data_IF_333368610360
#
_entry.id   IF_333368610360
#
_cell.length_a   1.000
_cell.length_b   1.000
_cell.length_c   1.000
_cell.angle_alpha   90.00
_cell.angle_beta   90.00
_cell.angle_gamma   90.00
#
_symmetry.space_group_name_H-M   'P 1'
#
loop_
_entity.id
_entity.type
_entity.pdbx_description
1 polymer ?
#
# COMPACT_ATOMS: atom_id res chain seq x y z
N UNK A 1 8.90 8.47 27.36
CA UNK A 1 9.62 7.62 25.68
C UNK A 1 9.51 6.27 25.75
N UNK A 2 8.26 5.56 26.28
CA UNK A 2 8.13 4.05 26.60
C UNK A 2 6.94 3.34 25.78
N UNK A 3 6.44 3.70 25.11
CA UNK A 3 5.30 2.92 24.30
C UNK A 3 5.26 3.12 23.27
N UNK A 4 6.67 2.80 22.51
CA UNK A 4 6.71 2.37 20.55
C UNK A 4 6.74 1.17 20.90
N UNK A 5 7.44 0.42 21.57
CA UNK A 5 7.91 -0.99 21.25
C UNK A 5 6.71 -1.83 20.95
N UNK A 6 5.85 -1.85 21.18
CA UNK A 6 4.57 -2.52 21.69
C UNK A 6 4.12 -2.96 19.75
N UNK A 7 4.18 -1.86 18.76
CA UNK A 7 3.69 -1.85 17.31
C UNK A 7 5.21 -2.54 16.86
N UNK A 8 5.75 -1.72 17.42
CA UNK A 8 7.02 -2.35 16.32
C UNK A 8 7.59 -3.84 16.52
N UNK A 9 7.11 -4.16 17.36
CA UNK A 9 8.03 -5.93 18.17
C UNK A 9 6.81 -6.98 17.25
N UNK A 10 5.41 -6.28 16.84
CA UNK A 10 4.58 -7.39 16.35
C UNK A 10 5.59 -7.75 14.96
N UNK A 11 5.00 -9.50 14.94
CA UNK A 11 5.72 -10.57 13.96
C UNK A 11 5.70 -9.94 12.70
N UNK A 12 3.99 -9.85 12.32
CA UNK A 12 4.21 -9.29 10.82
C UNK A 12 5.43 -8.17 10.43
N UNK A 13 5.33 -6.84 10.98
CA UNK A 13 6.38 -6.25 11.20
C UNK A 13 8.24 -6.13 11.10
N UNK A 14 8.41 -7.10 12.27
CA UNK A 14 9.76 -7.57 12.19
C UNK A 14 10.13 -8.45 10.90
N UNK A 15 9.39 -9.43 10.84
CA UNK A 15 9.66 -10.18 9.49
C UNK A 15 9.73 -9.26 7.87
N UNK A 16 8.82 -8.48 7.98
CA UNK A 16 8.99 -7.09 7.09
C UNK A 16 10.06 -6.32 6.85
N UNK A 17 11.19 -6.54 7.82
CA UNK A 17 11.97 -5.63 8.70
C UNK A 17 11.48 -4.01 8.60
N UNK A 18 10.73 -3.82 9.18
CA UNK A 18 9.71 -2.30 9.46
C UNK A 18 10.37 -1.90 10.82
N UNK A 19 10.61 -2.78 11.90
CA UNK A 19 10.57 -2.32 13.41
C UNK A 19 11.64 -0.99 13.47
N UNK A 20 13.05 -1.28 12.87
CA UNK A 20 13.98 -0.15 12.77
C UNK A 20 13.37 0.95 12.05
N UNK A 21 12.91 0.91 10.99
CA UNK A 21 12.23 2.10 9.91
C UNK A 21 11.48 2.61 10.86
N UNK A 22 10.56 1.65 11.64
CA UNK A 22 9.30 2.51 12.39
C UNK A 22 10.12 3.36 13.22
N UNK A 23 10.81 2.61 13.98
CA UNK A 23 11.15 3.28 15.30
C UNK A 23 12.41 4.87 14.89
N UNK A 24 13.03 4.58 13.30
CA UNK A 24 13.48 5.98 12.88
C UNK A 24 13.13 6.61 12.84
N UNK A 25 11.48 6.70 11.57
CA UNK A 25 10.60 7.71 11.22
C UNK A 25 8.89 7.50 11.42
N UNK A 26 8.95 8.23 11.24
CA UNK A 26 7.26 9.01 11.22
C UNK A 26 6.41 8.72 9.92
N UNK A 27 7.42 8.96 9.12
CA UNK A 27 6.88 9.49 7.89
C UNK A 27 7.37 11.20 7.72
N UNK A 28 7.40 11.57 6.72
CA UNK A 28 7.58 12.92 6.01
C UNK A 28 6.50 14.05 5.95
N UNK A 29 6.18 14.51 6.63
CA UNK A 29 4.86 15.51 6.15
C UNK A 29 4.94 16.14 5.21
N UNK A 30 5.54 16.49 4.57
CA UNK A 30 5.03 17.02 2.78
C UNK A 30 5.14 15.64 2.01
N UNK A 31 5.53 14.61 2.44
CA UNK A 31 5.13 13.48 1.92
C UNK A 31 3.45 12.92 1.56
N UNK A 32 3.36 12.77 0.31
CA UNK A 32 1.53 12.98 0.13
C UNK A 32 1.70 11.48 -0.44
N UNK A 33 0.73 10.55 0.39
CA UNK A 33 0.59 8.77 0.19
C UNK A 33 -0.79 9.02 -0.54
N UNK A 34 -1.17 8.34 -1.43
CA UNK A 34 -2.74 7.93 -1.94
C UNK A 34 -3.12 6.66 -1.82
N UNK A 35 -4.52 6.66 -1.40
CA UNK A 35 -4.93 5.54 -1.21
C UNK A 35 -6.40 5.16 -1.94
N UNK A 36 -6.74 4.18 -3.48
CA UNK A 36 -7.90 4.24 -4.01
C UNK A 36 -8.45 2.87 -3.07
N UNK A 37 -9.36 3.06 -2.93
CA UNK A 37 -10.29 2.36 -2.09
C UNK A 37 -11.39 2.91 -2.20
N UNK A 38 -12.71 2.52 -0.74
CA UNK A 38 -13.44 2.87 -0.44
C UNK A 38 -13.67 4.66 0.25
N UNK A 39 -14.63 4.86 0.89
CA UNK A 39 -14.75 5.99 1.61
C UNK A 39 -13.66 5.62 2.97
N UNK A 40 -13.15 6.08 3.62
CA UNK A 40 -12.34 6.68 5.07
C UNK A 40 -13.17 7.35 6.10
N UNK A 41 -13.67 6.42 7.54
CA UNK A 41 -13.93 6.84 7.99
C UNK A 41 -13.25 7.51 8.86
N UNK A 42 -13.40 9.19 8.07
CA UNK A 42 -12.07 9.68 9.21
C UNK A 42 -12.63 10.31 10.22
N UNK A 43 -13.75 10.32 11.06
CA UNK A 43 -13.92 10.69 12.31
C UNK A 43 -13.34 9.33 13.22
N UNK A 44 -12.77 8.46 12.57
CA UNK A 44 -12.91 7.18 13.79
C UNK A 44 -11.44 7.83 14.87
N UNK A 45 -12.04 7.84 15.89
CA UNK A 45 -10.70 8.16 16.94
C UNK A 45 -8.67 8.37 16.84
N UNK A 46 -8.85 6.97 16.02
CA UNK A 46 -7.27 6.45 15.49
C UNK A 46 -7.14 7.41 14.48
N UNK A 47 -7.40 8.22 14.06
CA UNK A 47 -7.18 9.11 12.79
C UNK A 47 -7.50 10.84 13.59
N UNK A 48 -7.31 10.98 14.78
CA UNK A 48 -7.38 12.14 15.31
C UNK A 48 -5.99 13.15 15.21
N UNK A 49 -4.63 12.71 15.05
CA UNK A 49 -4.18 13.45 14.48
C UNK A 49 -3.29 13.02 13.08
N UNK A 50 -4.12 12.71 12.04
CA UNK A 50 -3.51 11.73 10.98
C UNK A 50 -3.96 13.09 10.41
N UNK A 51 -2.89 13.58 9.36
CA UNK A 51 -3.26 14.21 7.86
C UNK A 51 -4.14 13.69 7.07
N UNK A 52 -5.10 13.90 6.48
CA UNK A 52 -6.19 13.37 5.56
C UNK A 52 -6.91 14.22 4.79
N UNK A 53 -6.50 14.37 3.48
CA UNK A 53 -7.19 15.20 2.09
C UNK A 53 -7.88 14.43 1.05
N UNK A 54 -8.59 14.77 0.63
CA UNK A 54 -9.70 14.02 -0.06
C UNK A 54 -8.95 14.70 -1.95
N UNK A 55 -8.62 13.83 -2.81
CA UNK A 55 -8.64 13.92 -4.19
C UNK A 55 -9.76 14.94 -4.92
N UNK A 56 -11.11 14.75 -4.21
CA UNK A 56 -12.23 15.49 -5.10
C UNK A 56 -13.40 15.72 -3.92
N UNK A 57 -14.36 16.40 -3.56
CA UNK A 57 -15.72 16.34 -2.59
C UNK A 57 -16.13 15.15 -2.78
N UNK A 58 -15.96 14.19 -1.43
CA UNK A 58 -17.03 12.81 -1.10
C UNK A 58 -18.09 13.22 -0.66
N UNK A 59 -19.51 13.14 -1.04
CA UNK A 59 -20.53 12.68 0.22
C UNK A 59 -20.84 11.86 1.00
N UNK A 60 -19.83 12.10 2.38
CA UNK A 60 -19.72 11.21 3.62
C UNK A 60 -20.64 10.75 4.18
N UNK A 61 -21.51 11.89 4.21
CA UNK A 61 -22.98 11.92 4.75
C UNK A 61 -23.60 10.62 4.95
N UNK A 62 -23.23 9.43 4.15
CA UNK A 62 -24.48 8.70 3.72
C UNK A 62 -23.34 7.60 3.60
N UNK A 63 -22.07 7.27 4.26
CA UNK A 63 -21.73 5.79 4.58
C UNK A 63 -22.13 5.31 6.21
N UNK A 64 -23.04 4.50 5.55
CA UNK A 64 -23.07 3.57 6.76
C UNK A 64 -21.88 2.93 7.45
N UNK A 65 -21.71 2.44 9.19
CA UNK A 65 -21.25 2.19 9.83
C UNK A 65 -21.25 0.83 9.59
N UNK A 66 -21.60 0.21 9.06
CA UNK A 66 -22.02 -1.47 7.94
C UNK A 66 -21.09 -1.56 6.70
N UNK A 67 -20.67 -0.26 6.15
CA UNK A 67 -20.48 -0.76 4.84
C UNK A 67 -19.02 -1.16 4.44
N UNK A 68 -19.21 -2.44 3.82
CA UNK A 68 -17.74 -2.87 3.68
C UNK A 68 -16.94 -2.32 2.70
N UNK A 69 -16.85 -1.59 2.64
CA UNK A 69 -16.46 -0.91 1.53
C UNK A 69 -15.51 0.19 2.48
N UNK A 70 -16.48 0.76 3.31
CA UNK A 70 -15.54 1.94 4.07
C UNK A 70 -14.90 1.52 5.28
N UNK A 71 -15.18 0.08 6.12
CA UNK A 71 -14.79 -0.24 6.94
C UNK A 71 -13.49 -1.13 6.35
N UNK A 72 -12.91 -1.74 5.10
CA UNK A 72 -12.22 -2.23 4.06
C UNK A 72 -11.42 -0.85 4.07
N UNK A 73 -11.26 0.06 3.76
CA UNK A 73 -10.51 1.61 3.26
C UNK A 73 -10.18 1.83 4.68
N UNK A 74 -11.00 2.00 5.84
CA UNK A 74 -10.41 2.32 7.03
C UNK A 74 -9.84 1.77 7.70
N UNK A 75 -9.62 0.36 7.17
CA UNK A 75 -8.31 -0.29 7.68
C UNK A 75 -7.35 -0.54 7.24
N UNK A 76 -7.24 -0.19 5.94
CA UNK A 76 -5.84 0.10 5.46
C UNK A 76 -5.20 1.68 5.61
N UNK A 77 -6.08 2.58 5.73
CA UNK A 77 -5.91 4.07 5.84
C UNK A 77 -5.55 3.78 7.61
N UNK A 78 -5.65 2.95 8.39
CA UNK A 78 -5.40 2.96 10.11
C UNK A 78 -4.10 1.95 9.62
N UNK A 79 -3.66 0.77 8.76
CA UNK A 79 -2.10 0.65 8.51
C UNK A 79 -1.12 1.50 8.02
N UNK A 80 -1.64 2.78 7.68
CA UNK A 80 -0.50 3.45 6.86
C UNK A 80 -0.63 4.66 8.20
N UNK A 81 -1.61 5.36 8.48
CA UNK A 81 -1.76 6.73 9.16
C UNK A 81 -2.44 6.99 10.34
N UNK A 82 -2.65 5.79 10.62
CA UNK A 82 -3.53 5.88 12.01
C UNK A 82 -2.40 6.29 13.62
N UNK A 83 -2.87 6.69 14.22
CA UNK A 83 -2.00 7.40 15.50
C UNK A 83 -1.02 5.78 15.88
N UNK A 84 -0.09 6.18 16.61
CA UNK A 84 0.37 4.54 17.05
C UNK A 84 -0.26 4.30 18.54
N UNK A 85 -0.58 4.90 18.89
CA UNK A 85 -1.33 5.01 20.21
C UNK A 85 -2.99 3.71 19.78
N UNK A 86 -3.44 4.32 18.90
CA UNK A 86 -4.64 3.32 18.37
C UNK A 86 -5.13 1.99 18.24
N UNK A 87 -3.50 0.93 19.14
CA UNK A 87 -3.95 -0.38 18.66
C UNK A 87 -3.70 -0.62 17.16
N UNK A 88 -3.81 0.22 15.95
CA UNK A 88 -3.77 -0.01 14.36
C UNK A 88 -2.23 -0.34 14.42
N UNK A 89 -1.75 -0.62 13.17
CA UNK A 89 -0.46 -1.35 13.42
C UNK A 89 0.51 0.32 12.50
N UNK A 90 -0.50 1.29 12.41
CA UNK A 90 0.73 3.20 12.15
C UNK A 90 1.31 3.20 11.33
N UNK A 91 2.24 2.67 10.21
CA UNK A 91 3.57 2.81 10.04
C UNK A 91 4.28 3.74 9.67
N UNK A 92 3.14 5.03 9.06
CA UNK A 92 3.98 5.80 8.80
C UNK A 92 2.87 7.80 9.24
N UNK A 93 2.14 7.37 10.25
CA UNK A 93 1.35 8.19 10.81
C UNK A 93 1.76 9.87 10.65
N UNK A 94 2.52 9.91 10.16
CA UNK A 94 3.26 11.50 9.96
C UNK A 94 3.29 12.06 8.12
N UNK A 95 2.60 11.37 7.49
CA UNK A 95 2.59 11.73 6.28
C UNK A 95 1.21 12.30 5.91
N UNK A 96 0.57 13.14 5.03
CA UNK A 96 -0.32 13.01 4.37
C UNK A 96 -1.13 12.08 3.29
N UNK A 97 -2.43 11.13 3.78
CA UNK A 97 -3.04 10.99 3.31
C UNK A 97 -4.00 11.11 2.57
N UNK A 98 -3.74 11.06 0.78
CA UNK A 98 -4.70 11.38 -0.07
C UNK A 98 -5.77 10.42 -0.30
N UNK A 99 -7.22 10.64 -0.11
CA UNK A 99 -7.98 9.66 -0.47
C UNK A 99 -8.88 9.51 -1.34
N UNK A 100 -9.02 8.77 -2.20
CA UNK A 100 -10.18 8.70 -3.38
C UNK A 100 -10.81 7.51 -2.81
N UNK A 101 -12.17 7.73 -2.96
CA UNK A 101 -13.23 6.59 -2.97
C UNK A 101 -13.46 6.09 -4.75
N UNK A 102 -13.32 4.65 -5.23
CA UNK A 102 -13.95 4.41 -6.51
C UNK A 102 -14.76 3.20 -6.26
N UNK A 103 -15.12 3.17 -5.04
CA UNK A 103 -16.53 1.96 -4.75
C UNK A 103 -17.34 2.71 -4.25
N UNK A 104 -18.98 2.85 -5.13
CA UNK A 104 -19.91 3.64 -4.39
C UNK A 104 -20.65 2.27 -3.47
N UNK A 105 -20.86 2.97 -2.68
CA UNK A 105 -22.37 2.21 -1.12
C UNK A 105 -22.89 1.82 -1.77
N UNK A 106 -22.56 0.34 -1.71
CA UNK A 106 -23.42 -0.80 -1.99
C UNK A 106 -24.17 -1.06 -1.05
N UNK A 107 -24.01 -0.15 0.36
CA UNK A 107 -25.05 -0.99 1.68
C UNK A 107 -23.92 -2.12 2.32
N UNK A 108 -25.00 -2.76 3.31
CA UNK A 108 -24.00 -4.07 4.16
C UNK A 108 -24.01 -4.84 3.65
N UNK A 109 -23.83 -5.19 2.79
CA UNK A 109 -23.91 -6.58 2.18
C UNK A 109 -23.24 -6.99 0.92
N UNK A 110 -22.83 -6.12 0.46
CA UNK A 110 -21.78 -5.66 -0.97
C UNK A 110 -20.49 -5.27 -1.06
N UNK A 111 -19.46 -5.56 -1.52
CA UNK A 111 -18.05 -4.37 -2.18
C UNK A 111 -18.94 -4.12 -3.06
N UNK A 112 -18.35 -2.28 -2.68
CA UNK A 112 -19.01 -1.65 -3.92
C UNK A 112 -18.58 -1.98 -4.77
N UNK A 113 -18.53 -1.42 -6.48
CA UNK A 113 -18.07 -2.27 -7.32
C UNK A 113 -17.85 -0.67 -7.84
N UNK A 114 -16.74 -0.75 -9.36
CA UNK A 114 -16.27 0.84 -9.83
C UNK A 114 -15.57 -0.03 -11.57
N UNK A 115 -15.56 0.89 -11.99
CA UNK A 115 -15.33 0.58 -13.44
C UNK A 115 -13.59 0.78 -13.40
N UNK A 116 -12.64 0.48 -14.71
CA UNK A 116 -11.99 0.65 -15.22
C UNK A 116 -11.57 2.07 -15.48
N UNK A 117 -12.70 2.80 -16.15
CA UNK A 117 -12.37 4.33 -16.22
C UNK A 117 -12.58 4.99 -14.96
N UNK A 118 -13.49 4.66 -13.95
CA UNK A 118 -13.35 5.27 -12.83
C UNK A 118 -12.58 5.25 -12.02
N UNK A 119 -11.70 3.81 -12.02
CA UNK A 119 -10.56 3.99 -11.37
C UNK A 119 -8.68 4.62 -11.87
N UNK A 120 -9.17 4.87 -13.11
CA UNK A 120 -8.11 5.24 -13.79
C UNK A 120 -7.87 6.98 -13.74
N UNK A 121 -9.36 7.39 -14.02
CA UNK A 121 -9.08 9.07 -13.70
C UNK A 121 -9.14 9.39 -12.14
N UNK A 122 -9.70 8.51 -11.22
CA UNK A 122 -9.27 8.51 -9.88
C UNK A 122 -7.90 8.52 -9.61
N UNK A 123 -6.82 7.31 -10.49
CA UNK A 123 -5.57 7.47 -10.53
C UNK A 123 -4.78 8.53 -10.91
N UNK A 124 -5.31 9.20 -11.73
CA UNK A 124 -4.70 10.67 -12.46
C UNK A 124 -4.99 11.73 -11.32
N UNK A 125 -6.61 11.60 -10.68
CA UNK A 125 -6.37 12.60 -9.44
C UNK A 125 -5.50 12.90 -8.28
N UNK A 126 -5.06 11.32 -7.76
CA UNK A 126 -4.65 11.43 -6.60
C UNK A 126 -2.99 11.86 -7.35
N UNK A 127 -2.47 11.13 -8.43
CA UNK A 127 -1.32 11.50 -8.63
C UNK A 127 -0.94 13.28 -9.05
N UNK A 128 -2.21 14.21 -9.22
CA UNK A 128 -2.11 15.50 -9.70
C UNK A 128 -2.13 16.05 -8.75
N UNK A 129 -3.09 15.44 -7.53
CA UNK A 129 -2.85 15.73 -5.87
C UNK A 129 -1.64 15.78 -5.36
N UNK A 130 -0.66 15.28 -6.18
CA UNK A 130 0.70 15.15 -6.00
C UNK A 130 1.48 13.97 -4.77
N UNK A 131 0.31 12.78 -4.99
CA UNK A 131 0.80 11.73 -4.16
C UNK A 131 2.27 11.11 -5.02
N UNK A 132 2.97 10.69 -3.91
CA UNK A 132 4.35 9.72 -4.56
C UNK A 132 4.32 8.99 -4.93
N UNK A 133 3.54 7.88 -3.75
CA UNK A 133 3.22 6.61 -3.53
C UNK A 133 1.36 6.71 -3.79
N UNK A 134 0.81 5.28 -4.53
CA UNK A 134 -0.56 5.10 -4.69
C UNK A 134 -0.84 4.04 -3.80
N UNK A 135 -1.31 3.48 -2.95
CA UNK A 135 -1.81 2.16 -2.12
C UNK A 135 -3.05 1.99 -3.15
N UNK A 136 -3.33 0.96 -3.80
CA UNK A 136 -4.73 -0.05 -4.52
C UNK A 136 -4.64 -1.08 -4.16
N UNK A 137 -5.19 -1.17 -2.98
CA UNK A 137 -5.59 -2.33 -2.80
C UNK A 137 -7.27 -3.08 -2.91
N UNK A 138 -7.53 -3.15 -4.25
CA UNK A 138 -8.68 -3.35 -4.94
C UNK A 138 -8.81 -5.09 -5.55
N UNK A 139 -9.98 -5.52 -5.45
CA UNK A 139 -9.96 -7.23 -6.26
C UNK A 139 -10.37 -6.22 -7.77
N UNK A 140 -10.64 -7.10 -8.79
CA UNK A 140 -11.10 -7.05 -9.75
C UNK A 140 -12.65 -7.29 -9.95
N UNK A 141 -13.51 -7.23 -10.19
CA UNK A 141 -14.87 -7.51 -10.05
C UNK A 141 -14.71 -8.95 -11.68
N UNK A 142 -15.74 -10.34 -11.08
CA UNK A 142 -15.43 -11.38 -11.66
C UNK A 142 -16.11 -10.26 -13.29
N UNK A 143 -15.62 -11.02 -14.63
CA UNK A 143 -16.30 -10.12 -15.82
C UNK A 143 -15.46 -8.63 -16.03
N UNK A 144 -14.56 -8.26 -15.50
CA UNK A 144 -14.18 -7.01 -16.08
C UNK A 144 -12.97 -7.63 -17.01
N UNK A 145 -13.31 -6.63 -17.92
CA UNK A 145 -11.77 -6.91 -18.91
C UNK A 145 -10.33 -7.10 -18.13
N UNK A 146 -9.32 -8.56 -19.11
CA UNK A 146 -8.25 -8.13 -18.36
C UNK A 146 -7.58 -7.04 -18.92
N UNK A 147 -8.12 -6.51 -20.08
CA UNK A 147 -7.16 -5.44 -20.50
C UNK A 147 -7.61 -4.50 -20.71
N UNK A 148 -7.78 -3.30 -20.42
CA UNK A 148 -7.91 -1.67 -20.64
C UNK A 148 -7.59 -0.75 -20.60
N UNK A 149 -7.12 -0.32 -21.90
CA UNK A 149 -6.30 1.03 -22.24
C UNK A 149 -6.28 2.05 -21.13
N UNK A 150 -7.35 2.57 -21.06
CA UNK A 150 -7.65 3.50 -19.99
C UNK A 150 -6.77 3.20 -19.14
N UNK A 151 -6.97 2.20 -18.21
CA UNK A 151 -6.07 2.12 -17.12
C UNK A 151 -4.92 1.71 -17.31
N UNK A 152 -4.03 1.46 -18.12
CA UNK A 152 -3.09 1.41 -18.46
C UNK A 152 -2.37 2.57 -19.02
N UNK A 153 -2.88 3.61 -19.69
CA UNK A 153 -2.82 4.53 -20.22
C UNK A 153 -2.53 5.61 -18.45
N UNK A 154 -3.29 5.54 -17.69
CA UNK A 154 -3.36 6.26 -15.82
C UNK A 154 -1.90 5.29 -15.60
N UNK A 155 -1.88 4.13 -15.69
CA UNK A 155 -0.67 4.09 -15.05
C UNK A 155 0.67 4.52 -15.63
N UNK A 156 0.57 4.43 -16.58
CA UNK A 156 2.11 4.91 -17.74
C UNK A 156 1.95 6.81 -17.00
N UNK A 157 0.67 7.46 -17.17
CA UNK A 157 0.48 8.75 -16.30
C UNK A 157 1.24 8.71 -15.18
N UNK A 158 0.95 7.55 -14.26
CA UNK A 158 1.43 7.69 -12.87
C UNK A 158 3.34 7.74 -12.92
N UNK A 159 3.77 6.98 -13.77
CA UNK A 159 4.93 5.92 -13.85
C UNK A 159 6.09 7.74 -14.40
N UNK A 160 5.35 7.92 -15.53
CA UNK A 160 5.83 9.43 -15.95
C UNK A 160 5.70 10.61 -15.05
N UNK A 161 5.17 10.85 -14.14
CA UNK A 161 5.16 11.39 -12.77
C UNK A 161 5.85 11.00 -11.80
N UNK A 162 6.70 10.06 -11.45
CA UNK A 162 7.72 9.73 -10.74
C UNK A 162 6.42 8.59 -9.61
N UNK A 163 5.17 8.34 -10.06
CA UNK A 163 4.55 8.27 -8.92
C UNK A 163 4.59 6.83 -8.68
N UNK A 164 4.90 6.08 -7.90
CA UNK A 164 4.80 4.29 -7.67
C UNK A 164 3.50 3.92 -7.11
N UNK A 165 3.11 3.28 -7.51
CA UNK A 165 1.75 2.40 -7.48
C UNK A 165 1.99 0.74 -6.64
N UNK A 166 1.89 0.52 -5.74
CA UNK A 166 1.60 -0.53 -4.72
C UNK A 166 -0.11 -1.23 -4.95
N UNK A 167 0.26 -2.12 -5.71
CA UNK A 167 -0.98 -2.88 -5.75
C UNK A 167 -1.33 -4.79 -4.80
N UNK A 168 -2.51 -4.32 -4.37
CA UNK A 168 -2.82 -5.98 -3.93
C UNK A 168 -3.04 -7.31 -5.32
N UNK A 169 -2.30 -8.01 -4.40
CA UNK A 169 -2.06 -9.29 -5.96
C UNK A 169 -3.57 -9.92 -6.35
N UNK A 170 -4.64 -9.37 -5.19
CA UNK A 170 -5.99 -10.69 -5.71
C UNK A 170 -6.11 -11.41 -4.46
N UNK A 171 -7.35 -11.90 -4.00
CA UNK A 171 -7.29 -13.16 -3.17
C UNK A 171 -8.31 -14.00 -3.38
N UNK A 172 -8.14 -14.52 -4.84
CA UNK A 172 -9.12 -15.44 -5.24
C UNK A 172 -8.40 -16.63 -5.51
N UNK A 173 -6.67 -16.68 -5.02
CA UNK A 173 -6.17 -18.19 -4.43
C UNK A 173 -5.67 -17.89 -6.18
N UNK A 174 -6.06 -17.72 -7.32
CA UNK A 174 -5.33 -18.12 -8.74
C UNK A 174 -3.99 -17.61 -8.80
N UNK A 175 -4.06 -18.47 -10.28
CA UNK A 175 -2.71 -18.15 -11.01
C UNK A 175 -3.15 -17.25 -12.03
N UNK A 176 -3.25 -16.10 -11.97
CA UNK A 176 -3.69 -14.91 -12.64
C UNK A 176 -3.07 -13.99 -12.42
N UNK A 177 -3.42 -12.53 -13.26
CA UNK A 177 -2.69 -11.10 -13.34
C UNK A 177 -4.00 -10.09 -13.90
N UNK A 178 -4.26 -9.15 -13.29
CA UNK A 178 -5.47 -8.28 -13.71
C UNK A 178 -3.97 -7.52 -14.51
N UNK A 179 -4.77 -5.80 -15.37
CA UNK A 179 -4.26 -5.24 -15.87
C UNK A 179 -3.03 -4.42 -15.21
N UNK A 180 -3.62 -4.05 -14.02
CA UNK A 180 -3.05 -3.37 -12.67
C UNK A 180 -1.61 -4.55 -12.43
N UNK A 181 -1.76 -5.50 -12.01
CA UNK A 181 -0.59 -6.44 -11.51
C UNK A 181 0.13 -6.79 -13.28
N UNK A 182 -0.08 -6.59 -13.92
CA UNK A 182 0.63 -6.79 -15.14
C UNK A 182 1.60 -5.43 -15.53
N UNK A 183 0.89 -4.26 -15.05
CA UNK A 183 1.80 -3.07 -15.74
C UNK A 183 3.50 -3.06 -14.95
N UNK A 184 3.86 -2.87 -15.82
CA UNK A 184 5.92 -2.41 -15.54
C UNK A 184 6.07 -1.90 -14.43
N UNK A 185 5.13 -0.50 -14.06
CA UNK A 185 5.64 0.35 -13.11
C UNK A 185 5.08 0.06 -11.82
N UNK A 186 3.95 -0.66 -11.55
CA UNK A 186 3.59 -1.56 -10.57
C UNK A 186 4.06 -2.23 -9.96
N UNK A 187 3.99 -2.08 -8.13
CA UNK A 187 4.61 -3.35 -7.33
C UNK A 187 3.56 -3.95 -6.89
N UNK A 188 3.24 -5.09 -7.52
CA UNK A 188 2.44 -6.47 -7.06
C UNK A 188 2.81 -6.97 -5.64
N UNK A 189 1.95 -6.61 -4.61
CA UNK A 189 1.88 -7.66 -3.37
C UNK A 189 1.06 -9.07 -2.89
N UNK A 190 1.92 -9.78 -2.69
CA UNK A 190 1.60 -11.17 -2.08
C UNK A 190 0.99 -11.09 -0.97
N UNK A 191 -0.02 -11.59 0.32
CA UNK A 191 -0.17 -11.85 1.29
C UNK A 191 0.80 -13.26 1.79
N UNK A 192 1.65 -13.31 2.70
CA UNK A 192 2.19 -14.56 3.89
C UNK A 192 1.92 -14.25 4.83
N UNK A 193 2.13 -15.77 5.50
CA UNK A 193 1.70 -15.95 6.70
C UNK A 193 3.24 -15.88 7.06
N UNK A 194 3.71 -15.84 8.85
CA UNK A 194 4.56 -16.05 9.19
C UNK A 194 5.42 -17.13 9.11
N UNK A 195 5.14 -18.06 8.40
CA UNK A 195 5.85 -19.14 7.92
C UNK A 195 6.36 -18.96 6.92
N UNK A 196 6.63 -17.57 6.36
CA UNK A 196 7.08 -17.61 4.90
C UNK A 196 6.49 -18.43 3.97
N UNK A 197 4.71 -18.63 4.20
CA UNK A 197 4.52 -19.28 2.78
C UNK A 197 3.32 -17.83 1.82
N UNK A 198 2.92 -17.93 0.73
CA UNK A 198 1.81 -17.31 0.25
C UNK A 198 0.33 -17.97 0.85
N UNK A 199 -0.78 -16.94 1.51
CA UNK A 199 -1.89 -17.22 2.01
C UNK A 199 -2.64 -17.84 0.43
N UNK A 200 -2.90 -18.97 1.17
CA UNK A 200 -3.91 -19.94 -0.09
C UNK A 200 -4.50 -19.01 -1.05
N UNK A 201 -5.41 -18.08 -0.24
CA UNK A 201 -6.17 -16.88 -1.02
C UNK A 201 -5.57 -15.97 -2.08
N UNK A 202 -4.45 -15.98 -1.62
CA UNK A 202 -3.48 -14.90 -2.42
C UNK A 202 -3.60 -15.04 -4.26
N UNK A 203 -4.02 -13.84 -5.17
CA UNK A 203 -2.90 -14.59 -6.14
C UNK A 203 -2.16 -14.02 -6.21
N UNK A 204 -1.21 -15.39 -7.31
CA UNK A 204 0.23 -15.69 -7.52
C UNK A 204 0.31 -15.61 -9.42
N UNK A 205 1.47 -15.32 -10.04
CA UNK A 205 1.55 -15.15 -11.79
C UNK A 205 3.08 -15.26 -12.07
N UNK A 206 2.89 -15.15 -13.25
CA UNK A 206 3.99 -14.97 -14.02
C UNK A 206 4.43 -13.79 -13.33
N UNK A 207 3.86 -12.21 -13.51
CA UNK A 207 4.27 -10.94 -13.29
C UNK A 207 4.31 -10.93 -11.99
N UNK A 208 3.40 -11.20 -11.30
CA UNK A 208 4.03 -11.14 -10.04
C UNK A 208 4.74 -11.38 -9.33
N UNK A 209 4.93 -12.84 -9.66
CA UNK A 209 6.72 -13.27 -8.78
C UNK A 209 7.43 -12.88 -9.43
N UNK A 210 7.56 -12.22 -11.09
CA UNK A 210 8.95 -11.37 -11.25
C UNK A 210 8.91 -9.91 -10.80
N UNK A 211 7.86 -9.13 -10.59
CA UNK A 211 7.93 -8.05 -10.09
C UNK A 211 7.24 -7.67 -8.82
N UNK A 212 7.19 -8.52 -8.45
CA UNK A 212 6.57 -8.19 -6.92
C UNK A 212 6.85 -8.40 -5.66
N UNK A 213 6.23 -8.48 -4.23
CA UNK A 213 6.84 -8.69 -3.22
C UNK A 213 5.84 -9.49 -2.18
N UNK A 214 6.23 -10.10 -1.41
CA UNK A 214 5.43 -10.76 -0.22
C UNK A 214 5.54 -10.03 0.97
N UNK A 215 4.78 -10.15 1.85
CA UNK A 215 4.36 -9.31 3.12
C UNK A 215 3.56 -10.92 3.96
N UNK A 216 4.03 -10.40 5.14
CA UNK A 216 3.40 -11.26 5.96
C UNK A 216 2.34 -10.52 6.75
N UNK A 217 1.19 -11.19 6.95
CA UNK A 217 0.09 -10.69 7.62
C UNK A 217 -0.54 -10.64 8.65
N UNK A 218 -0.35 -11.96 9.16
CA UNK A 218 -0.69 -12.64 10.23
C UNK A 218 -1.02 -12.30 11.25
N UNK A 219 -1.80 -12.12 12.34
CA UNK A 219 -2.23 -11.35 13.51
C UNK A 219 -2.67 -9.64 13.38
N UNK A 220 -2.36 -9.48 11.80
CA UNK A 220 -2.50 -7.80 11.46
C UNK A 220 -3.90 -7.38 12.39
N UNK A 221 -3.78 -6.16 13.18
CA UNK A 221 -5.13 -5.87 13.68
C UNK A 221 -5.43 -4.12 13.23
N UNK A 222 -6.01 -3.59 12.87
CA UNK A 222 -6.26 -2.64 12.02
C UNK A 222 -7.72 -1.63 12.91
N UNK A 223 -7.88 -0.34 12.39
CA UNK A 223 -8.94 0.18 12.74
C UNK A 223 -9.92 -0.60 11.76
N UNK A 224 -11.45 -0.33 12.02
CA UNK A 224 -12.90 -0.39 11.79
C UNK A 224 -13.33 0.46 11.67
N UNK A 225 -15.06 0.04 11.54
CA UNK A 225 -16.17 1.03 11.74
C UNK A 225 -16.00 1.03 13.29
N UNK A 226 -16.86 2.86 13.66
CA UNK A 226 -17.24 2.75 14.78
C UNK A 226 -16.35 2.93 15.94
N UNK A 227 -15.12 3.60 15.64
CA UNK A 227 -14.38 3.13 16.66
C UNK A 227 -13.55 1.74 17.09
N UNK A 228 -13.84 0.95 16.42
CA UNK A 228 -13.70 -0.31 16.83
C UNK A 228 -11.88 -0.98 16.16
N UNK A 229 -11.83 -1.72 16.25
CA UNK A 229 -10.78 -2.54 16.15
C UNK A 229 -10.98 -3.67 15.41
N UNK A 230 -10.45 -4.08 14.84
CA UNK A 230 -10.55 -5.56 13.55
C UNK A 230 -9.56 -6.25 13.41
N UNK A 231 -9.69 -7.89 13.43
CA UNK A 231 -8.35 -8.47 12.07
C UNK A 231 -8.30 -7.64 10.88
N UNK A 232 -7.27 -7.40 10.62
CA UNK A 232 -7.34 -7.17 9.28
C UNK A 232 -6.22 -8.01 8.02
N UNK A 233 -6.59 -8.31 7.45
CA UNK A 233 -5.62 -9.66 6.24
C UNK A 233 -5.72 -9.87 4.75
N UNK A 234 -5.22 -10.64 4.20
CA UNK A 234 -5.04 -10.62 2.52
C UNK A 234 -4.26 -9.38 1.83
N UNK A 235 -4.31 -9.69 1.02
CA UNK A 235 -3.69 -8.81 -0.30
C UNK A 235 -3.33 -7.23 0.03
N UNK A 236 -4.74 -6.85 0.43
CA UNK A 236 -5.37 -5.46 0.78
C UNK A 236 -4.36 -5.09 1.96
N UNK A 237 -4.02 -6.09 3.19
CA UNK A 237 -3.36 -5.73 4.05
C UNK A 237 -1.88 -5.58 4.10
N UNK A 238 -1.56 -6.56 3.36
CA UNK A 238 0.01 -6.81 2.64
C UNK A 238 0.55 -5.38 1.61
N UNK A 239 -0.25 -4.70 0.83
CA UNK A 239 -0.03 -3.88 -0.01
C UNK A 239 0.02 -2.75 0.98
N UNK A 240 -0.64 -2.47 2.13
CA UNK A 240 -1.09 -1.04 2.75
C UNK A 240 0.30 -1.44 3.70
N UNK A 241 0.91 -2.66 4.14
CA UNK A 241 2.52 -2.65 5.06
C UNK A 241 4.29 -2.77 3.86
N UNK A 242 3.94 -2.51 2.63
CA UNK A 242 4.53 -2.11 1.27
C UNK A 242 4.49 -0.86 1.20
N UNK A 243 3.35 -0.40 0.91
CA UNK A 243 2.92 1.36 0.79
C UNK A 243 3.17 1.81 2.00
N UNK A 244 3.55 1.87 3.28
CA UNK A 244 4.00 2.32 4.23
C UNK A 244 5.42 2.26 3.98
N UNK A 245 5.94 0.99 3.75
CA UNK A 245 7.26 0.61 3.63
C UNK A 245 8.04 1.47 2.78
N UNK A 246 7.87 1.52 1.71
CA UNK A 246 8.27 2.51 0.68
C UNK A 246 7.94 3.89 1.28
N UNK A 247 7.09 4.43 1.90
CA UNK A 247 6.83 5.64 2.43
C UNK A 247 7.68 6.59 3.41
N UNK A 248 8.02 5.39 4.59
CA UNK A 248 9.16 5.44 5.34
C UNK A 248 10.52 5.33 5.01
N UNK A 249 11.12 4.83 3.55
CA UNK A 249 12.17 4.67 2.90
C UNK A 249 12.08 6.16 2.17
N UNK A 250 11.12 6.53 1.37
CA UNK A 250 10.71 7.85 0.62
C UNK A 250 10.80 9.33 1.50
N UNK A 251 10.42 9.09 2.64
CA UNK A 251 10.55 9.83 4.24
C UNK A 251 12.12 10.05 4.18
N UNK A 252 13.24 9.21 4.45
CA UNK A 252 14.16 9.34 4.96
C UNK A 252 15.27 9.58 3.88
N UNK A 253 15.13 9.05 2.47
CA UNK A 253 15.78 9.04 1.41
C UNK A 253 15.00 9.79 -0.03
N UNK A 254 14.18 11.42 0.17
CA UNK A 254 13.41 11.54 -1.10
C UNK A 254 13.81 11.62 -1.78
N UNK A 255 15.22 11.61 -2.30
CA UNK A 255 15.37 11.96 -3.73
C UNK A 255 15.76 10.12 -4.14
N UNK A 256 15.42 9.50 -4.14
CA UNK A 256 15.37 7.78 -4.48
C UNK A 256 13.97 7.88 -5.41
N UNK A 257 14.88 7.42 -6.61
CA UNK A 257 13.49 6.97 -8.11
C UNK A 257 12.65 5.61 -7.75
N UNK A 258 11.57 6.11 -8.49
CA UNK A 258 11.14 4.70 -8.04
C UNK A 258 11.53 3.86 -8.29
N UNK A 259 12.20 3.77 -9.97
CA UNK A 259 12.87 2.52 -10.08
C UNK A 259 13.92 1.61 -9.23
N UNK A 260 14.31 2.65 -8.35
CA UNK A 260 15.76 2.58 -7.41
C UNK A 260 15.25 1.85 -6.21
N UNK A 261 14.07 2.32 -5.99
CA UNK A 261 12.95 1.97 -4.85
C UNK A 261 12.21 0.67 -4.99
N UNK A 262 11.78 0.37 -5.75
CA UNK A 262 11.09 -0.73 -6.76
C UNK A 262 11.82 -2.20 -6.27
N UNK A 263 13.11 -2.03 -6.96
CA UNK A 263 14.74 -2.08 -6.99
C UNK A 263 15.15 -2.73 -5.50
N UNK A 264 15.54 -2.30 -4.67
CA UNK A 264 15.95 -2.30 -3.45
C UNK A 264 14.72 -3.09 -2.61
N UNK A 265 13.42 -3.01 -2.90
CA UNK A 265 12.49 -3.49 -2.13
C UNK A 265 12.14 -4.98 -2.46
N UNK A 266 12.49 -5.08 -3.39
CA UNK A 266 12.72 -6.61 -4.44
C UNK A 266 13.47 -7.37 -4.32
N UNK A 267 14.75 -6.82 -3.66
CA UNK A 267 16.07 -7.31 -3.10
C UNK A 267 17.17 -8.03 -4.13
N UNK A 268 18.09 -7.83 -4.40
CA UNK A 268 19.08 -8.30 -5.21
C UNK A 268 19.05 -9.37 -5.75
N UNK A 269 18.45 -10.17 -6.73
CA UNK A 269 17.86 -11.67 -7.06
C UNK A 269 17.95 -11.67 -8.65
N UNK A 270 18.71 -12.58 -9.09
CA UNK A 270 18.51 -12.68 -10.53
C UNK A 270 16.88 -12.78 -11.37
N UNK A 271 16.94 -12.71 -12.68
CA UNK A 271 15.77 -13.23 -13.20
C UNK A 271 14.90 -14.13 -12.76
N UNK A 272 14.26 -14.04 -12.07
CA UNK A 272 12.89 -14.86 -11.38
C UNK A 272 12.33 -15.88 -12.02
N UNK A 273 12.13 -17.15 -12.29
CA UNK A 273 10.72 -17.67 -13.17
C UNK A 273 9.94 -18.34 -12.18
N UNK A 274 9.79 -18.09 -10.52
CA UNK A 274 9.22 -18.67 -10.13
C UNK A 274 7.75 -17.36 -10.15
N UNK A 275 6.18 -18.45 -9.93
CA UNK A 275 5.20 -17.53 -9.64
C UNK A 275 5.00 -16.42 -8.98
N UNK A 276 5.74 -16.67 -7.77
CA UNK A 276 5.84 -16.68 -6.28
C UNK A 276 6.61 -15.61 -5.83
N UNK A 277 6.57 -14.11 -5.75
CA UNK A 277 7.31 -13.30 -5.17
C UNK A 277 8.10 -13.27 -4.18
N UNK A 278 9.18 -13.06 -3.96
CA UNK A 278 10.10 -12.68 -2.70
C UNK A 278 9.01 -12.48 -1.60
N UNK A 279 10.03 -12.55 0.20
CA UNK A 279 9.61 -11.45 1.50
C UNK A 279 10.26 -10.07 1.07
N UNK A 280 9.49 -9.38 1.45
CA UNK A 280 9.78 -7.80 1.38
C UNK A 280 10.99 -7.82 2.48
N UNK A 281 12.11 -7.13 2.48
CA UNK A 281 12.70 -6.36 4.07
C UNK A 281 13.20 -5.50 3.81
N UNK A 282 12.06 -4.41 4.24
CA UNK A 282 11.92 -3.27 4.53
C UNK A 282 13.83 -2.49 4.52
N UNK A 283 13.95 -3.20 5.67
CA UNK A 283 15.59 -2.60 6.27
C UNK A 283 16.38 -2.67 5.47
N UNK A 284 16.29 -4.31 4.54
CA UNK A 284 17.78 -4.02 3.37
C UNK A 284 17.71 -3.13 2.44
N UNK A 285 16.33 -2.60 2.00
CA UNK A 285 16.19 -1.85 1.10
C UNK A 285 16.72 -1.17 1.42
N UNK A 286 16.75 -0.30 2.30
CA UNK A 286 16.79 0.89 2.82
C UNK A 286 18.22 0.98 3.09
N UNK A 287 19.28 -0.25 3.66
CA UNK A 287 20.34 0.23 3.96
C UNK A 287 21.09 -0.30 2.29
N UNK A 288 20.68 -0.31 1.61
CA UNK A 288 21.18 -0.89 -0.09
C UNK A 288 21.07 0.71 -0.62
N UNK A 289 19.88 1.35 -0.44
CA UNK A 289 19.96 2.56 -1.49
C UNK A 289 20.29 3.73 -0.46
N UNK A 290 20.56 3.28 1.10
CA UNK A 290 21.56 4.41 1.70
C UNK A 290 22.86 3.90 1.16
N UNK A 291 23.51 2.87 0.78
CA UNK A 291 24.94 2.68 0.76
C UNK A 291 25.20 3.25 -1.00
N UNK A 292 24.16 3.18 -1.78
CA UNK A 292 24.17 3.32 -3.12
C UNK A 292 24.73 4.88 -3.35
N UNK A 293 23.44 6.30 -2.30
CA UNK A 293 23.47 7.30 -2.10
C UNK A 293 25.13 7.96 -1.64
N UNK A 294 25.46 7.11 -0.40
CA UNK A 294 26.78 7.61 -0.54
C UNK A 294 28.20 7.32 -1.31
N UNK A 295 27.69 6.43 -1.97
CA UNK A 295 28.58 5.99 -2.82
C UNK A 295 28.63 7.25 -4.02
N UNK A 296 27.46 7.31 -4.66
CA UNK A 296 27.42 8.40 -5.35
C UNK A 296 27.62 10.28 -5.06
N UNK A 297 27.53 10.33 -4.00
CA UNK A 297 27.98 11.49 -3.23
C UNK A 297 29.51 11.52 -3.35
N UNK A 298 30.47 10.66 -3.05
CA UNK A 298 31.85 10.44 -3.16
C UNK A 298 32.30 10.67 -4.18
N UNK A 299 31.62 10.44 -5.35
CA UNK A 299 31.86 10.20 -6.78
C UNK A 299 31.61 11.78 -7.69
N UNK A 300 31.03 12.31 -7.27
CA UNK A 300 30.54 13.78 -7.81
C UNK A 300 31.60 14.64 -7.79
N UNK A 301 32.19 14.88 -8.76
CA UNK A 301 33.19 15.85 -8.73
C UNK A 301 32.77 17.72 -9.03
N UNK A 302 32.96 18.47 -8.65
CA UNK A 302 32.63 19.80 -8.19
C UNK A 302 31.93 20.06 -9.26
#
# INVERSE_FOLDING_TARGET
>A
MVHDDHVTSRPPVAMAGLSKLMARSVGAADLKVGLLDGPVMVGHPGFSAAKLEWSCQEDLAEVGARDVAATHATSVAGVLVAGRQSGALAICPGVTLVTRSVFRSAGARAAGTTTWMELADALREIVDAGARIVNMSLSTAPGMSKEHRAMQDALDYAAAHGVIVVAAAGNDGAIDSTVVTRHRSVLPVVAYNLQGRPWRISNVGRSIGQRGIGVAVDGLISLGTRGMLRPFGGTSAAAAIATGAATLILSELPKTTPGALISAMKGDRARRTSVVPPLMNAWRAFESLLASRIRQERWSPY
#
